data_IF_849194614741
#
_entry.id   IF_849194614741
#
_cell.length_a   1.000
_cell.length_b   1.000
_cell.length_c   1.000
_cell.angle_alpha   90.00
_cell.angle_beta   90.00
_cell.angle_gamma   90.00
#
_symmetry.space_group_name_H-M   'P 1'
#
loop_
_entity.id
_entity.type
_entity.pdbx_description
1 polymer ?
#
# COMPACT_ATOMS: atom_id res chain seq x y z
N UNK A 1 6.69 2.70 22.70
CA UNK A 1 7.12 2.45 20.77
C UNK A 1 6.74 3.47 20.14
N UNK A 2 7.31 4.46 19.58
CA UNK A 2 7.13 5.39 18.87
C UNK A 2 6.03 5.02 17.42
N UNK A 3 5.14 5.88 17.20
CA UNK A 3 4.43 5.04 16.73
C UNK A 3 4.54 5.53 14.73
N UNK A 4 4.81 3.98 14.21
CA UNK A 4 6.04 4.12 13.12
C UNK A 4 4.71 5.06 11.83
N UNK A 5 4.97 5.87 11.42
CA UNK A 5 4.33 6.79 10.63
C UNK A 5 3.83 6.03 9.14
N UNK A 6 2.78 6.04 8.88
CA UNK A 6 2.34 5.37 7.93
C UNK A 6 2.21 6.47 6.61
N UNK A 7 3.16 5.25 5.24
CA UNK A 7 3.69 6.25 4.13
C UNK A 7 2.79 6.03 3.02
N UNK A 8 2.34 4.99 3.37
CA UNK A 8 0.98 4.14 2.45
C UNK A 8 0.05 3.46 3.16
N UNK A 9 -0.94 3.40 2.52
CA UNK A 9 -2.07 2.42 2.84
C UNK A 9 -2.88 2.16 1.77
N UNK A 10 -3.05 0.80 1.10
CA UNK A 10 -3.79 -0.11 0.09
C UNK A 10 -4.64 -1.00 1.32
N UNK A 11 -5.08 -1.88 0.24
CA UNK A 11 -6.43 -2.64 0.68
C UNK A 11 -5.31 -3.62 0.91
N UNK A 12 -5.41 -4.10 2.59
CA UNK A 12 -5.18 -5.24 2.84
C UNK A 12 -3.15 -4.97 3.10
N UNK A 13 -2.98 -3.99 3.33
CA UNK A 13 -1.44 -3.64 3.52
C UNK A 13 -1.38 -2.35 3.89
N UNK A 14 -0.09 -2.15 4.89
CA UNK A 14 0.30 -0.68 4.93
C UNK A 14 1.83 -0.74 4.37
N UNK A 15 2.54 0.21 4.65
CA UNK A 15 3.88 0.59 4.10
C UNK A 15 4.53 2.00 5.22
N UNK A 16 5.14 1.54 6.25
CA UNK A 16 5.46 2.61 7.45
C UNK A 16 6.83 2.74 7.16
N UNK A 17 7.03 4.18 7.59
CA UNK A 17 8.39 4.60 7.59
C UNK A 17 9.03 3.44 8.89
N UNK A 18 10.74 3.36 9.03
CA UNK A 18 11.40 2.64 9.75
C UNK A 18 12.40 3.50 9.94
N UNK A 19 13.16 3.72 8.98
CA UNK A 19 14.19 4.79 8.90
C UNK A 19 14.78 4.88 7.54
N UNK A 20 15.56 5.87 7.74
CA UNK A 20 16.07 7.04 6.59
C UNK A 20 16.61 6.14 5.24
N UNK A 21 16.61 4.56 5.11
CA UNK A 21 17.08 3.85 4.55
C UNK A 21 15.84 3.13 4.07
N UNK A 22 14.90 2.68 5.02
CA UNK A 22 14.04 1.66 4.67
C UNK A 22 12.22 1.90 5.14
N UNK A 23 11.68 1.28 4.34
CA UNK A 23 10.24 0.80 4.99
C UNK A 23 9.76 -0.86 5.40
N UNK A 24 9.15 -0.45 6.20
CA UNK A 24 8.20 -1.64 6.58
C UNK A 24 6.92 -1.91 5.74
N UNK A 25 6.92 -3.56 5.54
CA UNK A 25 5.80 -3.74 5.14
C UNK A 25 5.09 -4.48 5.58
N UNK A 26 4.22 -3.86 5.86
CA UNK A 26 2.42 -5.40 6.64
C UNK A 26 1.38 -5.31 5.96
N UNK A 27 0.70 -6.65 6.32
CA UNK A 27 -0.09 -7.11 6.04
C UNK A 27 -1.54 -7.26 6.77
N UNK A 28 -2.51 -6.63 6.40
CA UNK A 28 -3.97 -7.18 7.46
C UNK A 28 -4.21 -8.27 7.26
N UNK A 29 -4.11 -8.50 8.54
CA UNK A 29 -4.89 -10.37 8.75
C UNK A 29 -6.16 -10.10 9.82
N UNK A 30 -6.69 -8.69 9.92
CA UNK A 30 -8.25 -8.51 10.53
C UNK A 30 -8.15 -6.92 10.86
N UNK A 31 -9.29 -6.31 11.10
CA UNK A 31 -9.66 -5.28 11.07
C UNK A 31 -8.45 -4.04 11.56
N UNK A 32 -8.05 -4.51 12.25
CA UNK A 32 -7.11 -4.03 13.35
C UNK A 32 -5.79 -3.99 13.34
N UNK A 33 -5.57 -5.50 12.98
CA UNK A 33 -4.22 -6.46 12.89
C UNK A 33 -3.51 -6.61 11.82
N UNK A 34 -2.28 -5.88 11.70
CA UNK A 34 -1.06 -5.99 10.50
C UNK A 34 -0.08 -6.84 11.27
N UNK A 35 0.31 -7.51 9.66
CA UNK A 35 1.52 -8.87 9.76
C UNK A 35 2.81 -7.96 9.40
N UNK A 36 4.24 -7.97 9.73
CA UNK A 36 5.27 -7.75 9.48
C UNK A 36 5.47 -8.90 8.08
N UNK A 37 5.93 -8.11 7.25
CA UNK A 37 6.21 -8.96 5.79
C UNK A 37 7.75 -8.91 5.48
N UNK A 38 8.35 -7.84 5.67
CA UNK A 38 10.06 -7.34 5.33
C UNK A 38 10.29 -6.19 5.42
N UNK A 39 11.67 -5.56 5.72
CA UNK A 39 12.02 -4.55 5.21
C UNK A 39 12.49 -4.39 3.86
N UNK A 40 12.68 -3.01 3.23
CA UNK A 40 12.44 -2.66 1.71
C UNK A 40 12.78 -1.37 1.77
N UNK A 41 13.62 -0.95 0.91
CA UNK A 41 14.54 0.21 0.61
C UNK A 41 13.93 1.24 0.21
N UNK A 42 12.60 0.88 -0.58
CA UNK A 42 12.05 2.50 -0.33
C UNK A 42 10.17 1.43 -0.77
N UNK A 43 9.53 2.02 -1.26
CA UNK A 43 7.93 2.20 -0.98
C UNK A 43 7.75 1.24 -2.62
N UNK A 44 8.70 1.45 -3.30
CA UNK A 44 8.34 0.58 -4.74
C UNK A 44 8.77 -0.87 -4.40
N UNK A 45 9.86 -0.71 -4.13
CA UNK A 45 10.43 -2.48 -3.60
C UNK A 45 9.30 -3.12 -2.82
N UNK A 46 8.61 -2.57 -1.64
CA UNK A 46 7.54 -3.15 -0.79
C UNK A 46 6.48 -3.75 -1.87
N UNK A 47 5.86 -2.28 -2.60
CA UNK A 47 5.36 -2.54 -3.56
C UNK A 47 4.75 -3.69 -4.66
N UNK A 48 6.21 -3.85 -4.99
CA UNK A 48 6.58 -4.87 -5.87
C UNK A 48 6.43 -6.27 -5.18
N UNK A 49 7.05 -6.47 -4.28
CA UNK A 49 6.92 -7.26 -3.24
C UNK A 49 5.83 -7.86 -2.86
N UNK A 50 4.34 -7.24 -3.19
CA UNK A 50 3.27 -7.66 -2.78
C UNK A 50 2.93 -8.78 -3.81
N UNK A 51 2.78 -8.11 -5.15
CA UNK A 51 2.82 -8.86 -6.99
C UNK A 51 3.61 -10.19 -6.59
N UNK A 52 4.99 -9.94 -6.62
CA UNK A 52 6.19 -11.00 -6.86
C UNK A 52 5.88 -12.22 -5.81
N UNK A 53 5.72 -12.17 -4.30
CA UNK A 53 5.63 -13.56 -3.33
C UNK A 53 4.05 -13.42 -2.91
N UNK A 54 2.84 -13.31 -3.80
CA UNK A 54 1.53 -13.49 -4.01
C UNK A 54 0.84 -13.16 -2.66
N UNK A 55 1.35 -12.00 -1.98
CA UNK A 55 1.55 -11.84 -0.25
C UNK A 55 -0.27 -11.60 -0.45
N UNK A 56 -1.38 -10.95 -1.36
CA UNK A 56 -2.55 -10.57 -1.04
C UNK A 56 -3.30 -11.96 -2.01
N UNK A 57 -2.73 -13.01 -2.52
CA UNK A 57 -3.49 -14.40 -2.75
C UNK A 57 -3.76 -15.26 -1.78
N UNK A 58 -4.85 -16.07 -2.04
CA UNK A 58 -6.03 -16.34 -1.17
C UNK A 58 -4.76 -18.20 -1.76
N UNK A 59 -4.40 -18.80 -0.76
CA UNK A 59 -4.10 -20.41 -0.92
C UNK A 59 -4.70 -21.46 -1.88
N UNK A 60 -6.15 -20.74 -1.53
CA UNK A 60 -7.06 -21.79 -2.43
C UNK A 60 -6.50 -21.76 -4.04
N UNK A 61 -6.60 -20.30 -4.70
CA UNK A 61 -6.47 -19.79 -6.12
C UNK A 61 -4.73 -20.45 -6.33
N UNK A 62 -4.20 -20.93 -5.45
CA UNK A 62 -2.91 -21.25 -5.85
C UNK A 62 -2.66 -22.56 -6.83
N UNK A 63 -3.78 -23.08 -6.36
CA UNK A 63 -3.42 -24.38 -7.26
C UNK A 63 -3.94 -24.65 -8.68
N UNK A 64 -4.57 -24.02 -9.13
CA UNK A 64 -5.24 -23.67 -10.59
C UNK A 64 -3.98 -22.68 -11.78
N UNK A 65 -3.16 -23.23 -12.03
CA UNK A 65 -2.93 -22.23 -13.08
C UNK A 65 -3.90 -20.91 -13.76
N UNK A 66 -4.90 -21.65 -13.94
CA UNK A 66 -5.99 -19.81 -14.32
C UNK A 66 -6.35 -18.91 -13.26
N UNK A 67 -6.56 -19.63 -12.29
CA UNK A 67 -7.26 -19.04 -11.41
C UNK A 67 -6.02 -18.04 -10.62
N UNK A 68 -5.07 -18.54 -10.50
CA UNK A 68 -3.61 -18.12 -9.90
C UNK A 68 -3.57 -16.40 -10.89
N UNK A 69 -3.45 -16.73 -12.14
CA UNK A 69 -3.18 -15.58 -13.11
C UNK A 69 -4.11 -14.35 -13.06
N UNK A 70 -5.28 -14.65 -13.21
CA UNK A 70 -6.18 -14.43 -12.65
C UNK A 70 -6.11 -13.23 -11.66
N UNK A 71 -5.99 -13.83 -10.34
CA UNK A 71 -5.62 -13.70 -8.77
C UNK A 71 -4.28 -12.46 -9.12
N UNK A 72 -3.05 -12.86 -9.89
CA UNK A 72 -2.07 -11.93 -9.89
C UNK A 72 -2.66 -10.68 -10.45
N UNK A 73 -3.45 -10.85 -11.33
CA UNK A 73 -3.64 -9.25 -12.47
C UNK A 73 -4.85 -8.40 -11.65
N UNK A 74 -5.44 -9.05 -10.77
CA UNK A 74 -6.36 -8.67 -9.81
C UNK A 74 -5.80 -8.16 -8.58
N UNK A 75 -4.84 -8.80 -8.12
CA UNK A 75 -3.69 -7.86 -7.10
C UNK A 75 -2.80 -6.81 -7.98
N UNK A 76 -2.65 -7.09 -9.08
CA UNK A 76 -1.80 -5.89 -9.86
C UNK A 76 -2.95 -4.81 -10.14
N UNK A 77 -4.13 -4.55 -10.64
CA UNK A 77 -4.83 -3.82 -10.74
C UNK A 77 -5.53 -2.99 -9.73
N UNK A 78 -5.50 -4.32 -8.50
CA UNK A 78 -5.98 -3.37 -7.08
C UNK A 78 -4.45 -2.43 -6.37
N UNK A 79 -3.53 -2.76 -6.93
CA UNK A 79 -2.06 -2.04 -6.43
C UNK A 79 -2.58 -1.04 -6.99
N UNK A 80 -2.64 -0.38 -8.93
CA UNK A 80 -2.42 0.33 -9.42
C UNK A 80 -3.83 1.64 -8.78
N UNK A 81 -4.84 0.92 -8.71
CA UNK A 81 -5.93 2.00 -8.25
C UNK A 81 -5.55 2.29 -6.71
N UNK A 82 -4.85 1.56 -5.76
CA UNK A 82 -4.75 2.07 -4.44
C UNK A 82 -3.88 3.17 -4.64
N UNK A 83 -2.80 3.28 -5.77
CA UNK A 83 -1.64 4.22 -5.66
C UNK A 83 -2.48 5.57 -6.56
N UNK A 84 -3.32 5.06 -7.65
CA UNK A 84 -4.34 6.37 -7.96
C UNK A 84 -4.95 7.32 -7.16
N UNK A 85 -5.62 6.74 -6.09
CA UNK A 85 -6.37 6.95 -4.99
C UNK A 85 -5.15 7.73 -3.79
N UNK A 86 -4.22 7.67 -3.71
CA UNK A 86 -3.46 7.83 -2.80
C UNK A 86 -2.66 9.43 -3.42
N UNK A 87 -2.22 9.27 -4.64
CA UNK A 87 -2.08 10.54 -5.16
C UNK A 87 -3.18 11.48 -5.61
N UNK A 88 -4.23 11.31 -6.11
CA UNK A 88 -5.32 12.08 -5.72
C UNK A 88 -6.01 12.49 -4.72
N UNK A 89 -5.71 11.78 -3.43
CA UNK A 89 -6.03 11.90 -2.07
C UNK A 89 -5.16 13.61 -1.56
N UNK A 90 -3.55 13.23 -2.24
CA UNK A 90 -2.90 14.58 -1.51
C UNK A 90 -3.12 15.66 -2.55
N UNK A 91 -3.78 15.48 -4.02
CA UNK A 91 -4.21 16.71 -4.74
C UNK A 91 -5.38 17.73 -3.83
N UNK A 92 -6.02 17.28 -3.03
CA UNK A 92 -7.35 17.64 -2.02
C UNK A 92 -6.79 18.00 -0.61
N UNK A 93 -5.93 17.67 0.26
CA UNK A 93 -5.57 17.84 1.32
C UNK A 93 -4.74 18.89 1.88
N UNK A 94 -3.93 19.60 0.63
CA UNK A 94 -3.25 20.30 0.93
C UNK A 94 -2.73 22.06 0.52
N UNK A 95 -3.83 22.16 0.68
CA UNK A 95 -4.53 23.77 0.05
C UNK A 95 -4.94 24.37 1.56
N UNK A 96 -4.31 25.11 2.61
CA UNK A 96 -4.93 26.04 3.38
C UNK A 96 -5.05 27.47 3.02
N UNK A 97 -4.70 28.00 1.68
CA UNK A 97 -4.81 29.06 1.05
C UNK A 97 -5.82 28.99 0.06
N UNK A 98 -7.41 29.12 0.30
CA UNK A 98 -8.45 29.19 -0.22
C UNK A 98 -7.88 30.57 -1.30
N UNK A 99 -8.22 30.91 -2.18
CA UNK A 99 -8.55 31.72 -2.99
C UNK A 99 -9.18 33.39 -2.02
N UNK A 100 -9.81 32.80 -1.68
CA UNK A 100 -10.94 34.38 -1.02
C UNK A 100 -9.90 34.45 -0.08
N UNK A 101 -8.87 33.88 0.73
CA UNK A 101 -7.87 34.74 2.06
C UNK A 101 -6.96 35.67 1.21
N UNK A 102 -6.93 35.50 0.07
CA UNK A 102 -5.68 36.34 -0.75
C UNK A 102 -5.95 37.60 -1.50
N UNK A 103 -7.08 37.91 -1.25
CA UNK A 103 -8.10 39.33 -2.21
C UNK A 103 -9.36 40.12 -0.97
N UNK A 104 -8.52 39.75 0.42
CA UNK A 104 -8.65 40.62 1.59
C UNK A 104 -7.46 41.26 1.76
#
# INVERSE_FOLDING_TARGET
>A
MADKKILFQGTGYRILDFNDMNVVLELQRSTDNYKFQGYYTDIQKALHSIVRRDLLIDRAQRLGAKSYLEQIEKVKNQLLQDIDKHLNKTATDDDPLSLDDLLQ
#
